data_IF_022631212010
#
_entry.id   IF_022631212010
#
_cell.length_a   1.000
_cell.length_b   1.000
_cell.length_c   1.000
_cell.angle_alpha   90.00
_cell.angle_beta   90.00
_cell.angle_gamma   90.00
#
_symmetry.space_group_name_H-M   'P 1'
#
loop_
_entity.id
_entity.type
_entity.pdbx_description
1 polymer ?
#
# COMPACT_ATOMS: atom_id res chain seq x y z
N UNK A 1 -11.97 -20.81 -6.00
CA UNK A 1 -11.38 -19.36 -5.70
C UNK A 1 -11.47 -19.20 -4.51
N UNK A 2 -10.33 -18.08 -3.94
CA UNK A 2 -9.81 -18.25 -2.70
C UNK A 2 -11.33 -17.32 -1.90
N UNK A 3 -11.66 -17.94 -0.86
CA UNK A 3 -12.72 -17.42 -0.01
C UNK A 3 -12.90 -16.15 0.11
N UNK A 4 -11.53 -16.05 0.85
CA UNK A 4 -11.25 -14.25 1.16
C UNK A 4 -11.37 -13.35 0.09
N UNK A 5 -11.00 -13.96 -0.97
CA UNK A 5 -11.10 -12.60 -2.45
C UNK A 5 -13.14 -12.71 -2.69
N UNK A 6 -13.54 -13.78 -2.28
CA UNK A 6 -14.98 -13.51 -2.76
C UNK A 6 -15.63 -12.52 -1.26
N UNK A 7 -15.23 -12.84 -0.05
CA UNK A 7 -15.32 -12.10 1.29
C UNK A 7 -15.45 -10.96 1.10
N UNK A 8 -14.11 -10.49 0.37
CA UNK A 8 -13.62 -9.24 0.69
C UNK A 8 -14.67 -8.18 -0.78
N UNK A 9 -14.82 -9.06 -1.74
CA UNK A 9 -15.95 -8.45 -2.81
C UNK A 9 -17.30 -8.14 -2.21
N UNK A 10 -17.67 -8.84 -1.29
CA UNK A 10 -18.83 -8.78 -0.48
C UNK A 10 -18.84 -7.81 0.31
N UNK A 11 -17.83 -7.28 1.11
CA UNK A 11 -17.28 -6.29 1.64
C UNK A 11 -16.99 -5.16 0.87
N UNK A 12 -16.63 -4.93 -0.29
CA UNK A 12 -17.16 -3.84 -1.13
C UNK A 12 -18.26 -2.87 -1.80
N UNK A 13 -18.92 -3.99 -1.72
CA UNK A 13 -20.43 -3.57 -1.97
C UNK A 13 -21.33 -3.85 -1.17
N UNK A 14 -20.73 -3.74 0.56
CA UNK A 14 -21.65 -3.20 1.47
C UNK A 14 -21.20 -1.94 1.75
N UNK A 15 -19.59 -1.34 1.16
CA UNK A 15 -19.03 -0.23 1.32
C UNK A 15 -19.76 0.26 0.39
N UNK A 16 -19.75 0.49 -1.01
CA UNK A 16 -20.56 0.92 -1.80
C UNK A 16 -22.09 1.19 -1.19
N UNK A 17 -22.71 0.33 -0.88
CA UNK A 17 -24.09 0.75 -0.62
C UNK A 17 -24.20 1.95 1.01
N UNK A 18 -23.41 1.84 2.29
CA UNK A 18 -23.02 2.89 2.83
C UNK A 18 -22.51 4.24 2.49
N UNK A 19 -21.63 4.19 1.11
CA UNK A 19 -21.56 5.49 0.67
C UNK A 19 -22.38 6.45 -0.30
N UNK A 20 -23.15 5.66 -1.05
CA UNK A 20 -24.30 5.80 -1.51
C UNK A 20 -25.18 6.41 -0.12
N UNK A 21 -25.47 6.14 0.78
CA UNK A 21 -25.86 6.36 1.88
C UNK A 21 -25.78 7.78 2.85
N UNK A 22 -23.92 7.94 2.84
CA UNK A 22 -23.20 8.79 3.04
C UNK A 22 -23.42 10.38 2.52
N UNK A 23 -23.59 10.13 0.90
CA UNK A 23 -23.51 10.91 -0.05
C UNK A 23 -25.20 11.57 0.02
N UNK A 24 -26.02 10.68 -0.16
CA UNK A 24 -27.87 11.23 0.27
C UNK A 24 -27.71 11.89 1.65
N UNK A 25 -27.05 11.64 2.88
CA UNK A 25 -27.34 12.59 4.23
C UNK A 25 -26.81 13.67 3.76
N UNK A 26 -25.47 13.82 3.30
CA UNK A 26 -24.48 15.04 2.99
C UNK A 26 -25.75 16.01 1.83
N UNK A 27 -26.81 15.47 1.63
CA UNK A 27 -27.68 16.39 0.74
C UNK A 27 -29.01 16.80 1.79
N UNK A 28 -29.07 16.44 3.11
CA UNK A 28 -30.50 16.76 4.02
C UNK A 28 -29.80 17.06 5.35
N UNK A 29 -28.30 17.02 5.59
CA UNK A 29 -27.65 17.45 7.00
C UNK A 29 -27.91 19.27 6.26
N UNK A 30 -28.65 19.93 7.86
CA UNK A 30 -28.50 21.40 7.65
C UNK A 30 -27.24 21.76 8.45
N UNK A 31 -26.56 20.98 9.35
CA UNK A 31 -25.19 21.58 10.10
C UNK A 31 -24.42 22.00 9.51
N UNK A 32 -23.89 23.11 8.92
CA UNK A 32 -22.34 22.75 8.11
C UNK A 32 -21.26 22.00 8.51
N UNK A 33 -21.30 22.15 10.07
CA UNK A 33 -19.79 21.38 10.92
C UNK A 33 -20.39 19.79 10.18
N UNK A 34 -21.50 19.27 10.11
CA UNK A 34 -21.70 18.25 10.35
C UNK A 34 -21.90 17.59 8.74
N UNK A 35 -22.08 18.71 7.90
CA UNK A 35 -21.92 18.66 6.25
C UNK A 35 -20.03 18.38 5.92
N UNK A 36 -19.75 19.32 6.31
CA UNK A 36 -18.33 19.08 6.68
C UNK A 36 -17.55 17.44 6.96
N UNK A 37 -17.57 17.32 7.91
CA UNK A 37 -17.30 15.83 8.59
C UNK A 37 -17.87 14.71 7.91
N UNK A 38 -18.97 14.83 7.24
CA UNK A 38 -19.67 13.47 6.27
C UNK A 38 -19.10 14.13 4.77
N UNK A 39 -18.88 15.19 4.41
CA UNK A 39 -17.77 15.51 2.83
C UNK A 39 -16.68 14.54 2.93
N UNK A 40 -15.93 14.71 4.55
CA UNK A 40 -14.36 13.98 4.86
C UNK A 40 -14.94 12.58 4.80
N UNK A 41 -15.72 12.35 5.68
CA UNK A 41 -16.05 10.65 5.64
C UNK A 41 -16.25 9.98 4.05
N UNK A 42 -16.90 10.30 3.63
CA UNK A 42 -17.89 9.67 2.37
C UNK A 42 -16.05 10.12 1.19
N UNK A 43 -15.20 10.82 1.13
CA UNK A 43 -13.90 11.11 1.04
C UNK A 43 -13.25 9.59 1.12
N UNK A 44 -12.80 9.82 2.60
CA UNK A 44 -12.17 8.17 2.93
C UNK A 44 -12.64 6.99 2.72
N UNK A 45 -13.90 7.52 2.69
CA UNK A 45 -14.62 5.93 2.63
C UNK A 45 -14.38 5.28 0.80
N UNK A 46 -14.30 6.43 -0.37
CA UNK A 46 -14.45 5.85 -1.93
C UNK A 46 -13.05 5.90 -1.66
N UNK A 47 -11.81 6.39 -0.85
CA UNK A 47 -10.31 5.83 -1.01
C UNK A 47 -9.71 4.13 -1.00
N UNK A 48 -11.02 3.73 0.49
CA UNK A 48 -11.02 2.65 0.97
C UNK A 48 -11.43 1.76 0.16
N UNK A 49 -12.61 1.93 -0.63
CA UNK A 49 -13.10 1.19 -1.69
C UNK A 49 -12.07 1.07 -2.82
N UNK A 50 -11.37 1.78 -3.18
CA UNK A 50 -10.17 2.00 -4.12
C UNK A 50 -9.20 1.48 -3.74
N UNK A 51 -8.88 1.56 -2.77
CA UNK A 51 -7.38 0.55 -1.85
C UNK A 51 -8.12 -1.31 -1.75
N UNK A 52 -9.06 -1.47 -1.27
CA UNK A 52 -9.67 -2.84 -1.29
C UNK A 52 -10.01 -3.43 -3.02
N UNK A 53 -10.25 -2.84 -4.05
CA UNK A 53 -9.94 -2.93 -5.58
C UNK A 53 -8.86 -4.06 -5.66
N UNK A 54 -7.76 -3.09 -4.98
CA UNK A 54 -6.32 -3.31 -5.41
C UNK A 54 -6.22 -4.58 -4.36
N UNK A 55 -6.84 -4.88 -3.43
CA UNK A 55 -6.12 -6.21 -2.22
C UNK A 55 -7.16 -7.31 -2.98
N UNK A 56 -7.95 -6.93 -3.61
CA UNK A 56 -9.03 -8.07 -4.22
C UNK A 56 -7.88 -8.55 -5.34
N UNK A 57 -7.94 -7.69 -6.11
CA UNK A 57 -6.38 -8.17 -7.08
C UNK A 57 -5.51 -8.73 -6.88
N UNK A 58 -4.78 -8.40 -6.19
CA UNK A 58 -3.80 -9.19 -5.30
C UNK A 58 -4.27 -10.55 -4.66
N UNK A 59 -4.97 -10.57 -4.13
CA UNK A 59 -5.53 -12.15 -3.50
C UNK A 59 -5.97 -12.82 -5.09
N UNK A 60 -6.53 -12.43 -6.18
CA UNK A 60 -7.42 -12.96 -6.93
C UNK A 60 -6.04 -12.92 -7.92
N UNK A 61 -4.15 -13.23 -7.60
CA UNK A 61 -3.53 -13.48 -8.43
C UNK A 61 -3.49 -12.48 -9.71
N UNK A 62 -4.42 -11.32 -9.71
CA UNK A 62 -4.62 -10.67 -10.92
C UNK A 62 -3.40 -9.53 -10.93
N UNK A 63 -2.60 -9.27 -9.74
CA UNK A 63 -1.36 -8.36 -9.60
C UNK A 63 -0.38 -9.49 -8.91
N UNK A 64 0.95 -9.41 -9.34
CA UNK A 64 1.46 -9.87 -8.95
C UNK A 64 2.30 -9.00 -7.25
N UNK A 65 2.16 -9.97 -6.48
CA UNK A 65 2.16 -9.89 -4.92
C UNK A 65 3.81 -10.67 -4.65
N UNK A 66 4.69 -10.16 -4.67
CA UNK A 66 5.61 -10.57 -4.94
C UNK A 66 6.01 -11.74 -3.68
N UNK A 67 6.36 -12.70 -4.77
CA UNK A 67 6.22 -14.21 -4.09
C UNK A 67 7.58 -14.10 -3.37
N UNK A 68 7.62 -14.38 -2.00
CA UNK A 68 9.28 -14.60 -1.68
C UNK A 68 9.95 -15.48 -2.59
N UNK A 69 11.19 -14.92 -3.19
CA UNK A 69 11.63 -15.74 -3.82
C UNK A 69 12.01 -16.97 -3.26
N UNK A 70 12.06 -18.17 -4.17
CA UNK A 70 13.00 -19.11 -3.12
C UNK A 70 14.35 -18.68 -3.67
N UNK A 71 15.22 -19.02 -2.33
CA UNK A 71 16.42 -18.50 -2.50
C UNK A 71 17.36 -19.37 -3.67
N UNK A 72 16.98 -18.30 -4.77
CA UNK A 72 17.84 -19.61 -6.16
C UNK A 72 18.84 -18.57 -6.23
N UNK A 73 19.96 -19.14 -6.23
CA UNK A 73 21.44 -17.91 -6.96
C UNK A 73 20.97 -17.86 -8.30
N UNK A 74 21.36 -16.53 -8.72
CA UNK A 74 21.99 -16.40 -10.08
C UNK A 74 21.08 -15.89 -11.31
N UNK A 75 20.82 -14.69 -11.54
CA UNK A 75 21.27 -13.57 -13.10
C UNK A 75 19.86 -13.21 -12.74
N UNK A 76 20.18 -12.36 -13.80
CA UNK A 76 19.70 -10.58 -13.72
C UNK A 76 18.24 -10.83 -14.34
N UNK A 77 16.96 -9.91 -13.67
CA UNK A 77 15.76 -9.50 -14.06
C UNK A 77 15.15 -8.23 -13.64
N UNK A 78 14.50 -7.31 -14.60
CA UNK A 78 15.26 -5.77 -14.65
C UNK A 78 14.76 -5.30 -14.19
N UNK A 79 15.21 -3.61 -13.80
CA UNK A 79 14.44 -2.83 -13.27
C UNK A 79 13.09 -2.26 -14.18
N UNK A 80 12.19 -2.55 -13.07
CA UNK A 80 10.45 -2.27 -13.43
C UNK A 80 10.50 -1.35 -11.81
N UNK A 81 10.91 -0.06 -11.81
CA UNK A 81 10.50 0.85 -10.54
C UNK A 81 8.72 0.46 -10.94
N UNK A 82 8.46 -0.47 -10.15
CA UNK A 82 6.71 -0.43 -10.14
C UNK A 82 7.17 0.74 -8.82
N UNK A 83 5.61 1.61 -9.36
CA UNK A 83 5.44 2.38 -8.02
C UNK A 83 4.83 1.74 -6.66
N UNK A 84 5.51 1.68 -6.23
CA UNK A 84 5.43 1.33 -4.53
C UNK A 84 4.73 2.65 -3.92
N UNK A 85 3.76 3.17 -3.25
CA UNK A 85 3.30 3.90 -2.31
C UNK A 85 3.74 4.21 -1.64
N UNK A 86 5.20 3.84 -1.15
CA UNK A 86 6.38 3.78 -0.61
C UNK A 86 7.48 4.97 -0.73
N UNK A 87 7.32 5.36 -2.12
CA UNK A 87 8.34 5.80 -2.51
C UNK A 87 8.32 7.21 -2.43
N UNK A 88 7.62 7.98 -1.99
CA UNK A 88 7.05 9.31 -1.48
C UNK A 88 7.77 9.36 0.07
N UNK A 89 7.66 8.41 1.06
CA UNK A 89 7.77 8.43 2.35
C UNK A 89 9.65 8.32 2.12
N UNK A 90 9.93 7.64 1.41
CA UNK A 90 11.88 7.55 1.35
C UNK A 90 12.31 9.05 0.55
N UNK A 91 11.95 9.75 -0.32
CA UNK A 91 12.18 10.76 -0.54
C UNK A 91 12.16 11.60 0.60
N UNK A 92 10.82 12.33 1.32
CA UNK A 92 11.13 12.89 2.39
C UNK A 92 11.93 12.49 3.41
N UNK A 93 12.84 11.37 3.34
CA UNK A 93 13.95 10.86 4.04
C UNK A 93 15.25 11.42 3.35
N UNK A 94 15.11 11.84 2.17
CA UNK A 94 16.32 11.89 1.70
C UNK A 94 17.10 11.22 0.59
N UNK A 95 16.46 9.76 0.69
CA UNK A 95 16.53 8.99 -0.06
C UNK A 95 16.12 8.51 -1.30
N UNK A 96 16.60 9.09 -2.66
CA UNK A 96 16.00 9.54 -3.88
C UNK A 96 17.18 8.01 -4.52
N UNK A 97 16.24 7.04 -4.38
CA UNK A 97 16.61 5.62 -5.15
C UNK A 97 16.94 5.73 -6.80
N UNK A 98 16.29 7.01 -7.29
CA UNK A 98 16.67 7.01 -8.56
C UNK A 98 17.57 7.88 -9.12
N UNK A 99 18.83 8.35 -8.03
CA UNK A 99 19.84 8.75 -7.97
C UNK A 99 20.99 7.76 -7.81
N UNK A 100 20.16 6.63 -6.66
CA UNK A 100 21.57 6.14 -6.50
C UNK A 100 21.81 4.89 -7.14
N UNK A 101 23.07 4.82 -7.61
CA UNK A 101 23.71 3.22 -8.48
C UNK A 101 23.20 1.92 -7.45
N UNK A 102 23.19 0.63 -7.97
CA UNK A 102 22.85 -0.60 -7.27
C UNK A 102 24.20 -0.76 -6.26
N UNK A 103 25.73 -0.12 -6.84
CA UNK A 103 26.16 -0.54 -6.13
C UNK A 103 26.68 0.69 -4.40
N UNK A 104 26.32 1.70 -4.84
CA UNK A 104 26.50 2.98 -3.48
C UNK A 104 25.04 2.52 -2.88
N UNK A 105 24.28 1.66 -3.05
CA UNK A 105 23.29 1.29 -2.34
C UNK A 105 23.77 0.15 -1.08
N UNK A 106 24.52 -0.51 -2.06
CA UNK A 106 25.02 -2.15 -1.23
C UNK A 106 25.93 -1.73 -0.16
N UNK A 107 27.04 -0.68 -0.58
CA UNK A 107 28.01 -0.37 0.50
C UNK A 107 27.78 0.34 1.67
N UNK A 108 26.40 1.08 1.41
CA UNK A 108 26.21 1.95 2.95
C UNK A 108 25.51 0.98 3.48
N UNK A 109 24.38 -0.04 2.91
CA UNK A 109 23.88 -0.89 3.85
C UNK A 109 25.10 -2.09 4.53
N UNK A 110 26.04 -2.61 3.79
CA UNK A 110 27.16 -3.24 3.89
C UNK A 110 27.82 -2.82 5.39
N UNK A 111 28.03 -1.61 5.53
CA UNK A 111 28.91 -0.77 6.49
C UNK A 111 27.50 -0.70 7.22
N UNK A 112 26.29 -0.31 7.72
CA UNK A 112 25.64 -0.75 8.82
C UNK A 112 25.83 -2.03 9.51
N UNK A 113 26.20 -2.75 8.83
CA UNK A 113 26.11 -4.02 9.63
C UNK A 113 27.47 -4.42 10.16
N UNK A 114 28.30 -3.23 10.46
CA UNK A 114 29.54 -2.78 11.15
C UNK A 114 29.29 -2.48 12.71
N UNK A 115 27.88 -1.64 12.26
CA UNK A 115 27.73 -0.65 13.46
C UNK A 115 26.50 -1.52 14.75
N UNK A 116 26.19 -2.24 14.48
CA UNK A 116 25.38 -3.06 15.02
C UNK A 116 26.66 -4.36 15.64
N UNK A 117 27.03 -4.02 16.70
CA UNK A 117 27.51 -5.46 17.19
C UNK A 117 26.34 -6.76 17.98
N UNK A 118 26.98 -7.56 17.11
CA UNK A 118 26.08 -8.76 17.30
C UNK A 118 25.41 -9.05 18.57
N UNK A 119 24.47 -8.88 19.03
CA UNK A 119 23.58 -8.81 21.08
C UNK A 119 23.19 -10.47 20.69
N UNK A 120 24.19 -11.25 20.48
CA UNK A 120 23.85 -12.89 20.61
C UNK A 120 25.54 -13.21 21.39
N UNK A 121 25.29 -12.76 22.41
CA UNK A 121 25.94 -13.52 23.64
C UNK A 121 25.90 -13.16 24.93
N UNK A 122 24.82 -13.98 25.37
CA UNK A 122 24.67 -14.12 26.97
C UNK A 122 23.41 -15.00 26.85
#
# INVERSE_FOLDING_TARGET
MSNSAAALKEAVEFEKKALEKYKEAATMVKHPETKESLEKITADRAQTIESMHWVIMAEAGKIETEKPAPAAEGEASQSGASKCPFSGALAEMGIDITKMSKEEAMEKMGDMSKIFPDSSNS
#
